data_IF_124594026407
#
_entry.id   IF_124594026407
#
_cell.length_a   1.000
_cell.length_b   1.000
_cell.length_c   1.000
_cell.angle_alpha   90.00
_cell.angle_beta   90.00
_cell.angle_gamma   90.00
#
_symmetry.space_group_name_H-M   'P 1'
#
loop_
_entity.id
_entity.type
_entity.pdbx_description
1 polymer ?
#
# COMPACT_ATOMS: atom_id res chain seq x y z
N UNK A 1 3.55 -3.03 3.48
CA UNK A 1 4.33 -4.16 2.55
C UNK A 1 4.50 -2.88 1.83
N UNK A 2 5.76 -3.40 0.87
CA UNK A 2 6.30 -2.34 -0.19
C UNK A 2 6.12 -2.84 -1.84
N UNK A 3 5.53 -2.15 -2.50
CA UNK A 3 5.83 -2.39 -3.95
C UNK A 3 6.25 -1.15 -5.10
N UNK A 4 6.36 -1.82 -6.46
CA UNK A 4 7.50 -1.16 -7.13
C UNK A 4 6.59 -0.69 -8.58
N UNK A 5 6.36 0.22 -9.33
CA UNK A 5 5.87 0.59 -10.53
C UNK A 5 7.11 1.37 -11.39
N UNK A 6 7.45 0.59 -12.46
CA UNK A 6 8.17 1.49 -12.93
C UNK A 6 8.11 2.66 -14.23
N UNK A 7 8.80 3.44 -14.30
CA UNK A 7 8.11 4.57 -15.18
C UNK A 7 7.59 4.07 -16.57
N UNK A 8 8.07 3.17 -17.17
CA UNK A 8 7.61 2.17 -18.08
C UNK A 8 6.12 1.63 -18.18
N UNK A 9 5.71 0.80 -16.68
CA UNK A 9 4.48 0.83 -16.50
C UNK A 9 3.84 1.33 -15.91
N UNK A 10 3.94 2.37 -15.84
CA UNK A 10 3.17 3.75 -15.52
C UNK A 10 2.82 4.95 -17.02
N UNK A 11 3.75 4.03 -17.67
CA UNK A 11 3.34 5.05 -18.47
C UNK A 11 4.14 6.65 -19.22
N UNK A 12 4.92 6.77 -18.18
CA UNK A 12 5.26 8.71 -17.37
C UNK A 12 6.71 8.34 -17.63
N UNK A 13 7.46 9.38 -18.34
CA UNK A 13 8.51 10.01 -17.47
C UNK A 13 8.87 10.71 -16.15
N UNK A 14 10.41 10.76 -15.67
CA UNK A 14 10.77 11.40 -14.31
C UNK A 14 10.11 12.67 -14.25
N UNK A 15 10.14 13.61 -14.99
CA UNK A 15 9.70 14.94 -15.51
C UNK A 15 8.26 15.02 -15.10
N UNK A 16 7.68 14.50 -15.71
CA UNK A 16 5.94 14.34 -15.74
C UNK A 16 5.79 13.60 -14.25
N UNK A 17 6.39 12.89 -13.49
CA UNK A 17 6.13 12.16 -12.27
C UNK A 17 6.36 13.54 -11.22
N UNK A 18 7.26 14.16 -11.62
CA UNK A 18 7.33 15.02 -10.33
C UNK A 18 6.56 16.26 -10.38
N UNK A 19 5.76 16.29 -11.07
CA UNK A 19 4.86 17.58 -10.99
C UNK A 19 3.31 16.90 -10.65
N UNK A 20 3.35 15.90 -10.77
CA UNK A 20 1.46 15.53 -10.49
C UNK A 20 1.49 15.38 -8.41
N UNK A 21 0.56 16.09 -8.23
CA UNK A 21 0.52 16.10 -6.48
C UNK A 21 0.08 13.95 -6.00
N UNK A 22 -0.43 14.11 -4.88
CA UNK A 22 -0.16 12.75 -4.71
C UNK A 22 -1.80 12.13 -4.84
N UNK A 23 -2.61 12.66 -4.93
CA UNK A 23 -3.84 12.09 -5.87
C UNK A 23 -3.82 11.61 -7.18
N UNK A 24 -3.11 12.50 -8.10
CA UNK A 24 -3.18 12.25 -9.16
C UNK A 24 -2.18 10.71 -9.15
N UNK A 25 -1.41 10.68 -8.38
CA UNK A 25 -0.20 9.58 -8.38
C UNK A 25 -0.90 8.28 -8.17
N UNK A 26 -1.76 8.79 -7.25
CA UNK A 26 -2.46 6.97 -6.07
C UNK A 26 -3.85 7.06 -7.48
N UNK A 27 -4.33 8.03 -8.18
CA UNK A 27 -5.37 7.77 -9.20
C UNK A 27 -4.69 6.73 -10.51
N UNK A 28 -3.37 6.56 -10.85
CA UNK A 28 -2.66 5.64 -11.60
C UNK A 28 -2.66 4.38 -11.70
N UNK A 29 -3.25 3.84 -12.74
CA UNK A 29 -3.84 2.45 -12.52
C UNK A 29 -2.79 1.35 -12.19
N UNK A 30 -1.42 1.67 -12.46
CA UNK A 30 -0.48 0.48 -12.06
C UNK A 30 -0.27 0.99 -10.58
N UNK A 31 -0.52 1.64 -10.19
CA UNK A 31 0.01 2.36 -8.82
C UNK A 31 -1.47 1.96 -7.89
N UNK A 32 -2.69 2.02 -7.90
CA UNK A 32 -3.65 1.40 -7.30
C UNK A 32 -3.51 -0.48 -7.13
N UNK A 33 -3.06 -1.13 -8.87
CA UNK A 33 -3.18 -2.43 -8.82
C UNK A 33 -1.79 -2.72 -7.62
N UNK A 34 -0.89 -2.22 -7.77
CA UNK A 34 0.30 -2.68 -6.51
C UNK A 34 -0.29 -2.42 -5.35
N UNK A 35 -1.33 -0.89 -4.62
CA UNK A 35 -1.70 -0.86 -3.81
C UNK A 35 -2.48 -2.11 -3.39
N UNK A 36 -3.67 -2.61 -3.91
CA UNK A 36 -4.37 -3.53 -3.83
C UNK A 36 -3.20 -5.00 -3.66
N UNK A 37 -3.12 -5.43 -4.51
CA UNK A 37 -1.62 -6.43 -4.09
C UNK A 37 -0.86 -6.38 -3.11
N UNK A 38 -0.44 -4.87 -2.89
CA UNK A 38 0.01 -4.81 -1.23
C UNK A 38 -0.82 -5.00 -0.02
N UNK A 39 -1.73 -4.34 -0.36
CA UNK A 39 -3.15 -4.69 0.83
C UNK A 39 -3.33 -6.33 1.02
N UNK A 40 -3.65 -6.88 0.50
CA UNK A 40 -3.89 -8.14 0.29
C UNK A 40 -2.63 -8.97 0.53
N UNK A 41 -1.68 -8.79 0.63
CA UNK A 41 -0.32 -9.09 1.58
C UNK A 41 -0.32 -9.10 2.44
N UNK A 42 -0.52 -7.49 3.03
CA UNK A 42 -0.72 -7.29 4.46
C UNK A 42 -1.89 -8.25 5.40
N UNK A 43 -2.82 -8.13 4.61
CA UNK A 43 -4.27 -8.99 5.05
C UNK A 43 -3.85 -10.11 5.39
N UNK A 44 -3.03 -10.77 4.76
CA UNK A 44 -2.57 -12.25 4.94
C UNK A 44 -1.28 -12.76 6.08
N UNK A 45 -0.49 -11.08 5.80
CA UNK A 45 0.46 -11.12 7.36
C UNK A 45 0.38 -10.90 8.32
N UNK A 46 -1.07 -9.99 8.78
CA UNK A 46 -1.67 -9.70 9.65
C UNK A 46 -2.49 -11.14 10.45
N UNK A 47 -3.66 -12.21 9.13
CA UNK A 47 -3.56 -13.23 9.93
C UNK A 47 -2.81 -14.07 10.35
N UNK A 48 -1.26 -14.14 9.74
CA UNK A 48 -0.29 -15.24 10.56
C UNK A 48 0.45 -14.65 11.38
N UNK A 49 0.15 -13.74 11.99
CA UNK A 49 0.88 -13.10 13.08
C UNK A 49 -0.33 -12.54 14.49
N UNK A 50 -2.06 -12.56 13.75
CA UNK A 50 -2.84 -12.52 15.02
C UNK A 50 -2.72 -14.27 15.35
N UNK A 51 -2.60 -15.29 14.25
CA UNK A 51 -2.49 -16.69 15.10
C UNK A 51 -1.96 -16.57 15.65
N UNK A 52 -0.19 -16.24 15.89
CA UNK A 52 0.48 -16.08 16.47
C UNK A 52 1.07 -15.91 17.95
N UNK A 53 0.18 -14.66 17.91
CA UNK A 53 0.68 -13.71 18.99
C UNK A 53 -1.32 -13.18 19.40
N UNK A 54 -1.91 -14.08 19.07
CA UNK A 54 -2.99 -12.80 19.21
C UNK A 54 -3.11 -11.45 18.66
N UNK A 55 -3.91 -11.07 19.77
CA UNK A 55 -4.53 -9.26 19.29
C UNK A 55 -3.74 -7.79 20.16
N UNK A 56 -2.21 -8.99 21.05
CA UNK A 56 -1.30 -8.07 21.84
C UNK A 56 -0.57 -7.12 20.77
N UNK A 57 -0.26 -7.49 19.80
CA UNK A 57 0.81 -6.88 18.92
C UNK A 57 -0.48 -5.76 17.89
N UNK A 58 -0.54 -4.63 18.44
CA UNK A 58 -1.08 -3.07 17.91
C UNK A 58 -0.19 -2.71 16.60
N UNK A 59 -0.03 -3.35 15.60
CA UNK A 59 0.69 -3.11 14.23
C UNK A 59 -0.35 -2.09 13.55
N UNK A 60 1.03 -1.14 13.13
CA UNK A 60 0.19 -0.50 12.11
C UNK A 60 0.66 -0.59 10.91
N UNK A 61 -0.20 -0.97 9.58
CA UNK A 61 0.26 -1.53 8.01
C UNK A 61 -0.35 -0.53 7.22
N UNK A 62 0.93 -0.41 6.79
CA UNK A 62 1.18 0.67 5.42
C UNK A 62 1.26 -0.04 4.29
N UNK A 63 0.62 0.70 3.61
CA UNK A 63 0.68 0.15 2.11
C UNK A 63 1.59 0.91 1.09
N UNK A 64 2.61 0.76 0.52
CA UNK A 64 3.76 1.95 -0.08
C UNK A 64 4.37 1.50 -1.35
N UNK A 65 3.85 2.30 -2.45
CA UNK A 65 4.22 1.66 -3.79
C UNK A 65 5.43 3.23 -4.09
N UNK A 66 6.41 2.81 -4.33
CA UNK A 66 7.49 3.42 -4.92
C UNK A 66 6.87 3.48 -6.74
N UNK A 67 7.22 4.93 -7.29
CA UNK A 67 6.87 5.01 -8.84
C UNK A 67 8.38 5.77 -9.44
N UNK A 68 8.47 4.53 -10.06
CA UNK A 68 10.38 4.98 -10.05
C UNK A 68 10.95 5.04 -8.84
N UNK A 69 12.41 5.81 -9.11
CA UNK A 69 12.91 5.68 -7.87
C UNK A 69 12.04 7.64 -7.54
N UNK A 70 11.68 8.34 -7.81
CA UNK A 70 11.09 9.72 -7.51
C UNK A 70 9.83 10.21 -6.58
N UNK A 71 9.50 9.12 -6.98
CA UNK A 71 7.86 9.29 -6.13
C UNK A 71 7.73 7.98 -4.57
N UNK A 72 6.92 8.31 -4.19
CA UNK A 72 6.33 7.41 -2.92
C UNK A 72 4.70 7.47 -3.28
N UNK A 73 4.01 6.73 -2.93
CA UNK A 73 2.56 6.63 -2.69
C UNK A 73 2.21 5.83 -1.56
N UNK A 74 1.55 6.23 -0.31
CA UNK A 74 1.84 5.63 0.91
C UNK A 74 0.27 5.45 1.42
N UNK A 75 -0.23 4.29 1.71
CA UNK A 75 -1.92 4.37 2.33
C UNK A 75 -1.53 4.06 3.50
N UNK A 76 -2.08 4.10 4.92
CA UNK A 76 -2.52 3.51 5.94
C UNK A 76 -3.43 2.43 5.45
N UNK A 77 -3.69 1.01 5.85
CA UNK A 77 -4.36 0.37 5.87
C UNK A 77 -5.07 -0.14 7.10
N UNK A 78 -6.33 0.26 7.11
CA UNK A 78 -7.11 0.24 8.13
C UNK A 78 -7.21 -0.85 8.83
N UNK A 79 -6.57 -1.13 10.03
CA UNK A 79 -7.19 -2.59 11.01
C UNK A 79 -8.71 -3.06 10.97
N UNK A 80 -9.03 -3.77 10.57
CA UNK A 80 -10.37 -4.24 10.64
C UNK A 80 -10.23 -5.27 12.48
N UNK A 81 -10.52 -4.42 13.11
CA UNK A 81 -11.63 -4.62 14.68
C UNK A 81 -12.90 -5.07 14.25
N UNK A 82 -12.53 -6.62 14.58
CA UNK A 82 -14.04 -7.21 14.31
C UNK A 82 -14.37 -6.51 15.98
N UNK A 83 -16.36 -6.28 15.79
CA UNK A 83 -16.74 -5.73 17.25
C UNK A 83 -17.04 -6.78 17.82
N UNK A 84 -16.12 -7.08 18.49
CA UNK A 84 -16.73 -8.03 19.87
C UNK A 84 -18.19 -7.68 20.60
N UNK A 85 -19.37 -8.42 19.82
CA UNK A 85 -20.61 -8.56 20.59
C UNK A 85 -20.79 -8.71 21.76
N UNK A 86 -21.06 -8.03 22.49
CA UNK A 86 -21.83 -8.01 24.00
C UNK A 86 -22.33 -9.46 24.17
#
# INVERSE_FOLDING_TARGET
EFKFVSLQEAGLDGETLKKMDHDALQALPAVRAKQQEAEAGLTRYQEKLNNKFGDVLRLHRFSVVAVGFERLVYSQVESFSPKTTP
#
